data_IF_197543099690
#
_entry.id   IF_197543099690
#
_cell.length_a   1.000
_cell.length_b   1.000
_cell.length_c   1.000
_cell.angle_alpha   90.00
_cell.angle_beta   90.00
_cell.angle_gamma   90.00
#
_symmetry.space_group_name_H-M   'P 1'
#
loop_
_entity.id
_entity.type
_entity.pdbx_description
1 polymer ?
2 non-polymer ?
3 non-polymer ?
4 non-polymer ?
5 water ?
#
# COMPACT_ATOMS: atom_id res chain seq x y z
N UNK A 2 10.08 -36.37 -30.26
CA UNK A 2 10.82 -35.54 -29.26
C UNK A 2 10.54 -34.04 -29.41
N UNK A 3 9.49 -33.69 -30.17
CA UNK A 3 9.16 -32.27 -30.43
C UNK A 3 8.48 -31.62 -29.21
N UNK A 4 8.91 -30.39 -28.92
CA UNK A 4 8.32 -29.57 -27.85
C UNK A 4 6.80 -29.41 -28.09
N UNK A 5 5.98 -29.58 -27.04
CA UNK A 5 4.52 -29.52 -27.22
C UNK A 5 3.93 -28.15 -27.55
N UNK A 6 4.49 -27.07 -26.98
CA UNK A 6 3.97 -25.74 -27.20
C UNK A 6 4.79 -24.98 -28.24
N UNK A 7 4.09 -24.40 -29.21
CA UNK A 7 4.70 -23.41 -30.08
C UNK A 7 4.83 -22.13 -29.29
N UNK A 8 5.64 -21.22 -29.80
CA UNK A 8 5.79 -19.91 -29.17
C UNK A 8 4.42 -19.27 -28.95
N UNK A 9 3.57 -19.28 -29.98
CA UNK A 9 2.26 -18.63 -29.85
C UNK A 9 1.37 -19.25 -28.75
N UNK A 10 1.34 -20.57 -28.67
CA UNK A 10 0.57 -21.25 -27.62
C UNK A 10 1.15 -20.94 -26.23
N UNK A 11 2.47 -20.95 -26.12
CA UNK A 11 3.15 -20.65 -24.85
C UNK A 11 2.89 -19.23 -24.38
N UNK A 12 2.81 -18.30 -25.33
CA UNK A 12 2.51 -16.90 -25.03
C UNK A 12 1.12 -16.76 -24.41
N UNK A 13 0.14 -17.42 -25.03
CA UNK A 13 -1.24 -17.36 -24.55
C UNK A 13 -1.37 -18.06 -23.21
N UNK A 14 -0.69 -19.20 -23.08
CA UNK A 14 -0.75 -19.98 -21.85
C UNK A 14 -0.07 -19.24 -20.70
N UNK A 15 1.04 -18.55 -21.00
CA UNK A 15 1.74 -17.74 -20.00
C UNK A 15 0.83 -16.62 -19.48
N UNK A 16 0.15 -15.92 -20.39
CA UNK A 16 -0.83 -14.89 -20.01
C UNK A 16 -1.89 -15.44 -19.06
N UNK A 17 -2.46 -16.58 -19.40
CA UNK A 17 -3.47 -17.23 -18.57
C UNK A 17 -2.92 -17.56 -17.18
N UNK A 18 -1.74 -18.15 -17.15
CA UNK A 18 -1.10 -18.56 -15.89
C UNK A 18 -0.76 -17.38 -14.96
N UNK A 19 -0.22 -16.31 -15.54
CA UNK A 19 0.12 -15.12 -14.75
C UNK A 19 -1.11 -14.48 -14.14
N UNK A 20 -2.17 -14.36 -14.93
CA UNK A 20 -3.44 -13.83 -14.45
C UNK A 20 -4.02 -14.72 -13.34
N UNK A 21 -4.01 -16.02 -13.57
CA UNK A 21 -4.56 -16.97 -12.61
C UNK A 21 -3.75 -17.01 -11.31
N UNK A 22 -2.43 -17.12 -11.43
CA UNK A 22 -1.53 -17.11 -10.26
C UNK A 22 -1.57 -15.80 -9.45
N UNK A 23 -1.63 -14.66 -10.14
CA UNK A 23 -1.79 -13.37 -9.46
C UNK A 23 -3.12 -13.29 -8.70
N UNK A 24 -4.18 -13.84 -9.30
CA UNK A 24 -5.49 -13.92 -8.64
C UNK A 24 -5.44 -14.78 -7.38
N UNK A 25 -4.82 -15.96 -7.48
CA UNK A 25 -4.68 -16.85 -6.34
C UNK A 25 -3.80 -16.28 -5.22
N UNK A 26 -2.71 -15.61 -5.59
CA UNK A 26 -1.85 -14.95 -4.60
C UNK A 26 -2.59 -13.83 -3.86
N UNK A 27 -3.36 -13.04 -4.60
CA UNK A 27 -4.21 -12.00 -3.99
C UNK A 27 -5.22 -12.57 -3.03
N UNK A 28 -5.87 -13.67 -3.42
CA UNK A 28 -6.81 -14.36 -2.52
C UNK A 28 -6.13 -14.82 -1.24
N UNK A 29 -4.94 -15.39 -1.40
CA UNK A 29 -4.18 -16.02 -0.32
C UNK A 29 -3.63 -14.99 0.67
N UNK A 30 -2.98 -13.97 0.13
CA UNK A 30 -2.29 -12.96 0.94
C UNK A 30 -3.19 -11.80 1.39
N UNK A 31 -4.01 -11.27 0.48
CA UNK A 31 -4.78 -10.05 0.74
C UNK A 31 -6.18 -10.32 1.29
N UNK A 32 -6.93 -11.18 0.60
CA UNK A 32 -8.28 -11.54 1.06
C UNK A 32 -8.23 -12.55 2.20
N UNK A 33 -7.12 -13.29 2.29
CA UNK A 33 -6.93 -14.32 3.32
C UNK A 33 -7.99 -15.42 3.21
N UNK A 34 -8.38 -15.73 1.98
CA UNK A 34 -9.36 -16.76 1.71
C UNK A 34 -9.06 -17.39 0.35
N UNK A 35 -8.12 -18.34 0.31
CA UNK A 35 -7.72 -18.96 -0.95
C UNK A 35 -8.78 -19.92 -1.50
N UNK A 36 -9.15 -19.72 -2.76
CA UNK A 36 -10.12 -20.57 -3.43
C UNK A 36 -9.53 -21.92 -3.86
N UNK A 37 -8.21 -22.02 -3.90
CA UNK A 37 -7.55 -23.29 -4.21
C UNK A 37 -6.48 -23.64 -3.17
N UNK A 38 -6.24 -24.94 -3.02
CA UNK A 38 -5.23 -25.42 -2.08
C UNK A 38 -3.84 -25.14 -2.63
N UNK A 39 -2.85 -25.12 -1.74
CA UNK A 39 -1.48 -24.75 -2.10
C UNK A 39 -0.93 -25.59 -3.26
N UNK A 40 -1.23 -26.88 -3.27
CA UNK A 40 -0.68 -27.78 -4.29
C UNK A 40 -1.19 -27.44 -5.70
N UNK A 41 -2.40 -26.88 -5.78
CA UNK A 41 -2.93 -26.40 -7.06
C UNK A 41 -2.17 -25.16 -7.52
N UNK A 42 -1.93 -24.22 -6.59
CA UNK A 42 -1.12 -23.02 -6.89
C UNK A 42 0.28 -23.41 -7.33
N UNK A 43 0.93 -24.27 -6.54
CA UNK A 43 2.31 -24.70 -6.83
C UNK A 43 2.44 -25.38 -8.19
N UNK A 44 1.41 -26.12 -8.58
CA UNK A 44 1.41 -26.87 -9.84
C UNK A 44 1.35 -25.92 -11.05
N UNK A 45 0.51 -24.90 -10.95
CA UNK A 45 0.41 -23.89 -11.98
C UNK A 45 1.66 -23.00 -12.02
N UNK A 46 2.20 -22.69 -10.85
CA UNK A 46 3.43 -21.90 -10.76
C UNK A 46 4.57 -22.60 -11.48
N UNK A 47 4.73 -23.89 -11.25
CA UNK A 47 5.79 -24.67 -11.90
C UNK A 47 5.61 -24.69 -13.42
N UNK A 48 4.36 -24.78 -13.87
CA UNK A 48 4.05 -24.74 -15.31
C UNK A 48 4.55 -23.43 -15.92
N UNK A 49 4.27 -22.32 -15.24
CA UNK A 49 4.74 -21.01 -15.69
C UNK A 49 6.27 -20.91 -15.71
N UNK A 50 6.92 -21.42 -14.68
CA UNK A 50 8.39 -21.44 -14.64
C UNK A 50 8.97 -22.19 -15.85
N UNK A 51 8.40 -23.36 -16.14
CA UNK A 51 8.85 -24.16 -17.28
C UNK A 51 8.65 -23.46 -18.63
N UNK A 52 7.55 -22.71 -18.76
CA UNK A 52 7.34 -21.90 -19.98
C UNK A 52 8.40 -20.79 -20.09
N UNK A 53 8.65 -20.11 -18.96
CA UNK A 53 9.63 -19.02 -18.94
C UNK A 53 11.07 -19.48 -19.15
N UNK A 54 11.37 -20.70 -18.71
CA UNK A 54 12.66 -21.34 -18.96
C UNK A 54 12.86 -21.65 -20.44
N UNK A 55 11.80 -22.18 -21.07
CA UNK A 55 11.86 -22.53 -22.49
C UNK A 55 11.79 -21.29 -23.39
N UNK A 56 10.97 -20.33 -23.01
CA UNK A 56 10.74 -19.11 -23.78
C UNK A 56 10.99 -17.86 -22.91
N UNK A 57 12.28 -17.49 -22.70
CA UNK A 57 12.61 -16.34 -21.85
C UNK A 57 11.99 -15.00 -22.30
N UNK A 58 11.75 -14.83 -23.60
CA UNK A 58 11.09 -13.61 -24.10
C UNK A 58 9.71 -13.40 -23.51
N UNK A 59 9.11 -14.45 -22.95
CA UNK A 59 7.78 -14.36 -22.35
C UNK A 59 7.80 -13.86 -20.91
N UNK A 60 8.98 -13.73 -20.30
CA UNK A 60 9.08 -13.14 -18.96
C UNK A 60 8.63 -11.67 -18.99
N UNK A 61 7.55 -11.37 -18.28
CA UNK A 61 7.00 -10.01 -18.22
C UNK A 61 7.03 -9.45 -16.79
N UNK A 62 6.88 -8.12 -16.64
CA UNK A 62 6.90 -7.48 -15.31
C UNK A 62 5.78 -7.94 -14.36
N UNK A 63 4.61 -8.28 -14.90
CA UNK A 63 3.50 -8.77 -14.07
C UNK A 63 3.64 -10.25 -13.66
N UNK A 64 4.71 -10.92 -14.07
CA UNK A 64 4.86 -12.35 -13.79
C UNK A 64 5.14 -12.62 -12.31
N UNK A 65 4.40 -13.57 -11.72
CA UNK A 65 4.64 -14.05 -10.36
C UNK A 65 6.07 -14.47 -10.07
N UNK A 66 6.78 -14.98 -11.08
CA UNK A 66 8.18 -15.40 -10.91
C UNK A 66 9.08 -14.20 -10.57
N UNK A 67 8.67 -12.99 -10.98
CA UNK A 67 9.48 -11.79 -10.74
C UNK A 67 9.47 -11.32 -9.28
N UNK A 68 8.66 -11.96 -8.43
CA UNK A 68 8.62 -11.66 -7.00
C UNK A 68 9.80 -12.25 -6.23
N UNK A 69 10.16 -13.49 -6.56
CA UNK A 69 10.98 -14.35 -5.69
C UNK A 69 12.22 -13.66 -5.15
N UNK A 70 12.74 -12.69 -5.89
CA UNK A 70 13.95 -12.00 -5.50
C UNK A 70 15.12 -12.76 -6.08
N UNK A 71 16.30 -12.18 -5.96
CA UNK A 71 17.48 -12.67 -6.66
C UNK A 71 18.22 -11.49 -7.25
N UNK A 72 17.47 -10.57 -7.85
CA UNK A 72 18.06 -9.37 -8.44
C UNK A 72 18.78 -8.56 -7.35
N UNK A 73 19.94 -8.01 -7.71
CA UNK A 73 20.75 -7.18 -6.80
C UNK A 73 21.10 -5.88 -7.51
N UNK A 74 20.66 -4.75 -6.97
CA UNK A 74 20.95 -3.43 -7.57
C UNK A 74 22.29 -2.89 -7.07
N UNK A 75 22.93 -2.04 -7.86
CA UNK A 75 24.14 -1.31 -7.44
C UNK A 75 23.77 -0.09 -6.61
N UNK A 76 22.53 0.35 -6.75
CA UNK A 76 22.03 1.54 -6.06
C UNK A 76 20.61 1.83 -6.51
N UNK A 77 19.95 2.75 -5.83
CA UNK A 77 18.59 3.13 -6.23
C UNK A 77 18.59 4.36 -7.12
N UNK A 78 17.84 4.29 -8.21
CA UNK A 78 17.58 5.46 -9.03
C UNK A 78 16.63 6.36 -8.25
N UNK A 79 16.73 7.66 -8.51
CA UNK A 79 15.78 8.62 -7.95
C UNK A 79 14.41 8.33 -8.56
N UNK A 80 13.36 8.60 -7.79
CA UNK A 80 11.99 8.39 -8.24
C UNK A 80 11.21 9.68 -7.99
N UNK A 81 11.17 10.58 -8.99
CA UNK A 81 10.41 11.83 -8.81
C UNK A 81 8.92 11.59 -8.64
N UNK A 82 8.26 12.46 -7.88
CA UNK A 82 6.81 12.41 -7.71
C UNK A 82 6.23 13.60 -8.42
N UNK A 83 5.64 13.36 -9.59
CA UNK A 83 5.07 14.44 -10.43
C UNK A 83 3.97 15.18 -9.67
N UNK A 84 3.18 14.40 -8.92
CA UNK A 84 2.22 14.94 -7.98
C UNK A 84 2.81 14.78 -6.58
N UNK A 85 3.07 15.89 -5.87
CA UNK A 85 3.72 15.85 -4.55
C UNK A 85 3.05 14.91 -3.55
N UNK A 86 3.84 14.21 -2.75
CA UNK A 86 3.31 13.44 -1.63
C UNK A 86 3.32 14.32 -0.40
N UNK A 87 2.21 15.04 -0.21
CA UNK A 87 2.11 16.06 0.84
C UNK A 87 1.90 15.46 2.24
N UNK A 88 2.18 16.27 3.26
CA UNK A 88 1.84 15.91 4.63
C UNK A 88 0.61 16.71 5.07
N UNK A 89 -0.19 16.11 5.94
CA UNK A 89 -1.43 16.73 6.37
C UNK A 89 -1.20 17.75 7.47
N UNK A 90 -2.08 18.75 7.55
CA UNK A 90 -2.15 19.59 8.74
C UNK A 90 -2.52 18.71 9.93
N UNK A 91 -1.98 19.02 11.11
CA UNK A 91 -2.17 18.17 12.31
C UNK A 91 -3.13 18.78 13.33
N UNK A 92 -3.75 17.91 14.12
CA UNK A 92 -4.53 18.29 15.30
C UNK A 92 -4.23 17.36 16.45
N UNK A 93 -4.44 17.82 17.69
CA UNK A 93 -4.12 17.03 18.89
C UNK A 93 -5.22 16.94 19.95
N UNK A 94 -6.20 17.83 19.88
CA UNK A 94 -7.24 17.91 20.89
C UNK A 94 -8.62 17.83 20.26
N UNK A 95 -9.61 17.55 21.09
CA UNK A 95 -11.01 17.67 20.68
C UNK A 95 -11.26 19.04 20.07
N UNK A 96 -10.75 20.08 20.73
CA UNK A 96 -10.85 21.46 20.24
C UNK A 96 -10.35 21.60 18.81
N UNK A 97 -9.21 20.98 18.51
CA UNK A 97 -8.63 21.09 17.16
C UNK A 97 -9.53 20.45 16.11
N UNK A 98 -10.16 19.34 16.47
CA UNK A 98 -10.94 18.57 15.51
C UNK A 98 -12.29 19.24 15.26
N UNK A 99 -12.92 19.74 16.32
CA UNK A 99 -14.14 20.53 16.16
C UNK A 99 -13.87 21.85 15.44
N UNK A 100 -12.69 22.45 15.67
CA UNK A 100 -12.27 23.67 14.96
C UNK A 100 -12.09 23.39 13.46
N UNK A 101 -11.50 22.24 13.14
CA UNK A 101 -11.40 21.78 11.75
C UNK A 101 -12.76 21.75 11.08
N UNK A 102 -13.73 21.12 11.74
CA UNK A 102 -15.09 20.99 11.21
C UNK A 102 -15.74 22.36 11.05
N UNK A 103 -15.53 23.25 12.02
CA UNK A 103 -16.06 24.61 11.94
C UNK A 103 -15.53 25.30 10.67
N UNK A 104 -14.24 25.14 10.40
CA UNK A 104 -13.63 25.76 9.23
C UNK A 104 -14.15 25.13 7.93
N UNK A 105 -14.40 23.82 7.96
CA UNK A 105 -14.95 23.13 6.79
C UNK A 105 -16.37 23.64 6.49
N UNK A 106 -17.20 23.71 7.53
CA UNK A 106 -18.59 24.14 7.38
C UNK A 106 -18.66 25.62 6.98
N UNK A 107 -17.73 26.43 7.50
CA UNK A 107 -17.61 27.83 7.08
C UNK A 107 -17.41 27.93 5.56
N UNK A 108 -16.55 27.07 5.03
CA UNK A 108 -16.22 27.06 3.60
C UNK A 108 -17.34 26.48 2.75
N UNK A 109 -17.90 25.34 3.16
CA UNK A 109 -18.89 24.62 2.35
C UNK A 109 -20.32 25.15 2.50
N UNK A 110 -20.66 25.66 3.68
CA UNK A 110 -21.99 26.19 3.95
C UNK A 110 -23.02 25.15 4.37
N UNK A 111 -22.56 24.00 4.86
CA UNK A 111 -23.44 22.93 5.31
C UNK A 111 -22.64 21.85 6.06
N UNK A 112 -23.32 20.99 6.84
CA UNK A 112 -22.60 19.88 7.44
C UNK A 112 -22.13 18.92 6.35
N UNK A 113 -21.09 18.17 6.66
CA UNK A 113 -20.40 17.32 5.71
C UNK A 113 -20.09 15.97 6.36
N UNK A 114 -20.09 14.92 5.55
CA UNK A 114 -19.69 13.59 5.99
C UNK A 114 -18.17 13.48 5.91
N UNK A 115 -17.57 12.75 6.85
CA UNK A 115 -16.13 12.54 6.86
C UNK A 115 -15.80 11.07 6.76
N UNK A 116 -14.83 10.78 5.90
CA UNK A 116 -14.22 9.46 5.82
C UNK A 116 -13.08 9.42 6.82
N UNK A 117 -13.19 8.54 7.82
CA UNK A 117 -12.21 8.43 8.90
C UNK A 117 -11.40 7.15 8.74
N UNK A 118 -10.08 7.27 8.86
CA UNK A 118 -9.16 6.17 8.59
C UNK A 118 -8.02 6.19 9.60
N UNK A 119 -7.34 5.06 9.76
CA UNK A 119 -6.18 4.99 10.66
C UNK A 119 -4.94 5.51 9.95
N UNK A 120 -4.14 6.33 10.63
CA UNK A 120 -2.89 6.80 10.05
C UNK A 120 -1.83 5.75 10.34
N UNK A 121 -1.40 5.07 9.29
CA UNK A 121 -0.52 3.92 9.42
C UNK A 121 0.91 4.43 9.56
N UNK A 122 1.62 3.91 10.55
CA UNK A 122 2.96 4.41 10.85
C UNK A 122 3.97 3.46 10.25
N UNK A 123 4.35 3.71 9.00
CA UNK A 123 5.29 2.85 8.28
C UNK A 123 6.18 3.67 7.38
N UNK A 124 6.50 3.12 6.19
CA UNK A 124 7.19 3.89 5.16
C UNK A 124 6.20 4.24 4.05
N UNK A 125 6.01 5.53 3.80
CA UNK A 125 5.12 6.01 2.75
C UNK A 125 5.65 5.59 1.39
N UNK A 126 4.78 5.01 0.56
CA UNK A 126 5.15 4.53 -0.76
C UNK A 126 4.16 5.01 -1.81
N UNK A 127 4.62 5.06 -3.06
CA UNK A 127 3.73 5.29 -4.20
C UNK A 127 3.96 4.17 -5.23
N UNK A 128 2.86 3.59 -5.72
CA UNK A 128 2.91 2.45 -6.64
C UNK A 128 2.31 2.87 -7.99
N UNK A 129 3.12 2.79 -9.05
CA UNK A 129 2.69 3.22 -10.38
C UNK A 129 2.32 2.01 -11.22
N UNK A 130 1.13 2.07 -11.82
CA UNK A 130 0.65 1.03 -12.71
C UNK A 130 0.36 1.64 -14.08
N UNK A 131 0.72 0.93 -15.13
CA UNK A 131 0.41 1.33 -16.50
C UNK A 131 -0.26 0.16 -17.20
N UNK A 132 -1.45 0.40 -17.73
CA UNK A 132 -2.23 -0.66 -18.37
C UNK A 132 -2.44 -1.84 -17.41
N UNK A 133 -2.67 -1.51 -16.13
CA UNK A 133 -2.92 -2.51 -15.10
C UNK A 133 -1.71 -3.31 -14.64
N UNK A 134 -0.51 -2.87 -15.00
CA UNK A 134 0.71 -3.60 -14.69
C UNK A 134 1.64 -2.76 -13.79
N UNK A 135 2.15 -3.38 -12.72
CA UNK A 135 3.08 -2.71 -11.80
C UNK A 135 4.38 -2.37 -12.50
N UNK A 136 4.68 -1.07 -12.61
CA UNK A 136 5.88 -0.59 -13.33
C UNK A 136 6.88 0.17 -12.45
N UNK A 137 6.42 0.80 -11.37
CA UNK A 137 7.32 1.53 -10.48
C UNK A 137 6.81 1.59 -9.04
N UNK A 138 7.68 1.19 -8.10
CA UNK A 138 7.41 1.37 -6.68
C UNK A 138 8.43 2.35 -6.15
N UNK A 139 7.96 3.31 -5.36
CA UNK A 139 8.81 4.41 -4.92
C UNK A 139 8.57 4.75 -3.46
N UNK A 140 9.64 5.09 -2.75
CA UNK A 140 9.52 5.70 -1.43
C UNK A 140 9.11 7.16 -1.57
N UNK A 141 8.55 7.71 -0.51
CA UNK A 141 8.14 9.11 -0.48
C UNK A 141 9.35 10.04 -0.59
N UNK A 142 10.43 9.68 0.11
CA UNK A 142 11.60 10.54 0.20
C UNK A 142 11.20 11.83 0.88
N UNK A 143 11.43 12.96 0.23
CA UNK A 143 11.01 14.26 0.79
C UNK A 143 9.62 14.70 0.32
N UNK A 144 8.96 13.82 -0.44
CA UNK A 144 7.63 14.11 -0.99
C UNK A 144 7.63 14.52 -2.45
N UNK A 145 8.79 14.95 -2.94
CA UNK A 145 8.96 15.38 -4.33
C UNK A 145 9.88 14.41 -5.08
N UNK A 146 10.91 13.90 -4.40
CA UNK A 146 11.77 12.87 -4.95
C UNK A 146 12.07 11.79 -3.90
N UNK A 147 11.84 10.53 -4.26
CA UNK A 147 12.17 9.39 -3.41
C UNK A 147 13.10 8.43 -4.13
N UNK A 148 13.08 7.18 -3.72
CA UNK A 148 13.94 6.16 -4.31
C UNK A 148 13.09 5.11 -5.02
N UNK A 149 13.58 4.68 -6.18
CA UNK A 149 12.95 3.64 -6.95
C UNK A 149 13.29 2.28 -6.34
N UNK A 150 12.32 1.71 -5.62
CA UNK A 150 12.50 0.42 -4.95
C UNK A 150 11.51 -0.61 -5.52
N UNK A 151 11.30 -0.57 -6.84
CA UNK A 151 10.30 -1.43 -7.51
C UNK A 151 10.53 -2.92 -7.25
N UNK A 152 11.78 -3.36 -7.43
CA UNK A 152 12.11 -4.77 -7.31
C UNK A 152 11.90 -5.27 -5.88
N UNK A 153 12.29 -4.45 -4.90
CA UNK A 153 12.02 -4.75 -3.49
C UNK A 153 10.54 -4.88 -3.17
N UNK A 154 9.73 -3.96 -3.70
CA UNK A 154 8.30 -3.98 -3.47
C UNK A 154 7.59 -5.17 -4.16
N UNK A 155 8.18 -5.70 -5.24
CA UNK A 155 7.63 -6.92 -5.87
C UNK A 155 7.66 -8.08 -4.88
N UNK A 156 8.64 -8.09 -3.99
CA UNK A 156 8.75 -9.16 -2.99
C UNK A 156 7.68 -9.07 -1.89
N UNK A 157 7.03 -7.91 -1.78
CA UNK A 157 6.00 -7.72 -0.78
C UNK A 157 4.71 -8.26 -1.37
N UNK A 158 4.25 -9.38 -0.82
CA UNK A 158 3.22 -10.19 -1.47
C UNK A 158 1.86 -9.48 -1.59
N UNK A 159 1.58 -8.50 -0.73
CA UNK A 159 0.32 -7.74 -0.83
C UNK A 159 0.30 -6.73 -1.97
N UNK A 160 1.47 -6.39 -2.49
CA UNK A 160 1.55 -5.47 -3.63
C UNK A 160 1.12 -6.23 -4.89
N UNK A 161 0.05 -5.77 -5.56
CA UNK A 161 -0.37 -6.50 -6.76
C UNK A 161 0.55 -6.23 -7.94
N UNK A 162 0.85 -7.27 -8.71
CA UNK A 162 1.67 -7.16 -9.91
C UNK A 162 0.79 -6.76 -11.09
N UNK A 163 -0.49 -7.13 -11.02
CA UNK A 163 -1.50 -6.69 -11.98
C UNK A 163 -2.76 -6.22 -11.24
N UNK A 164 -3.55 -5.40 -11.92
CA UNK A 164 -4.85 -4.97 -11.40
C UNK A 164 -5.97 -5.67 -12.18
N UNK A 165 -7.19 -5.62 -11.65
CA UNK A 165 -8.35 -6.21 -12.34
C UNK A 165 -8.82 -5.42 -13.54
N UNK A 166 -8.28 -4.21 -13.73
CA UNK A 166 -8.54 -3.48 -14.95
C UNK A 166 -7.28 -2.78 -15.45
N UNK A 167 -7.19 -2.57 -16.78
CA UNK A 167 -5.96 -2.10 -17.39
C UNK A 167 -5.83 -0.58 -17.33
N UNK A 168 -5.96 -0.02 -16.13
CA UNK A 168 -5.88 1.43 -15.92
C UNK A 168 -4.47 1.84 -15.54
N UNK A 169 -4.13 3.09 -15.85
CA UNK A 169 -2.87 3.70 -15.43
C UNK A 169 -3.17 4.58 -14.23
N UNK A 170 -2.60 4.24 -13.08
CA UNK A 170 -2.86 4.96 -11.84
C UNK A 170 -1.60 5.01 -10.99
N UNK A 171 -1.55 6.00 -10.11
CA UNK A 171 -0.44 6.17 -9.17
C UNK A 171 -1.05 6.10 -7.77
N UNK A 172 -0.74 5.03 -7.05
CA UNK A 172 -1.47 4.64 -5.84
C UNK A 172 -0.60 4.83 -4.61
N UNK A 173 -1.11 5.57 -3.62
CA UNK A 173 -0.31 5.96 -2.44
C UNK A 173 -0.77 5.20 -1.19
N UNK A 174 0.21 4.83 -0.37
CA UNK A 174 -0.07 4.16 0.89
C UNK A 174 1.15 4.01 1.76
N UNK A 175 1.15 2.97 2.59
CA UNK A 175 2.22 2.76 3.54
C UNK A 175 2.65 1.29 3.49
N UNK A 176 3.95 1.06 3.63
CA UNK A 176 4.51 -0.28 3.79
C UNK A 176 5.08 -0.33 5.18
N UNK A 177 4.74 -1.37 5.93
CA UNK A 177 5.12 -1.47 7.32
C UNK A 177 5.57 -2.88 7.64
N UNK A 178 6.27 -3.02 8.77
CA UNK A 178 6.58 -4.31 9.34
C UNK A 178 5.65 -4.55 10.52
N UNK A 179 4.87 -5.66 10.49
CA UNK A 179 4.04 -6.00 11.65
C UNK A 179 4.86 -6.06 12.94
N UNK A 180 4.23 -5.68 14.06
CA UNK A 180 4.95 -5.61 15.32
C UNK A 180 5.59 -6.95 15.71
N UNK A 181 4.88 -8.05 15.45
CA UNK A 181 5.38 -9.38 15.84
C UNK A 181 6.62 -9.79 15.04
N UNK A 182 6.69 -9.39 13.77
CA UNK A 182 7.86 -9.64 12.94
C UNK A 182 9.03 -8.72 13.30
N UNK A 183 8.72 -7.48 13.69
CA UNK A 183 9.73 -6.53 14.14
C UNK A 183 10.51 -7.07 15.35
N UNK A 184 9.81 -7.48 16.39
CA UNK A 184 10.50 -8.00 17.59
C UNK A 184 11.30 -9.27 17.29
N UNK A 185 10.77 -10.15 16.44
CA UNK A 185 11.52 -11.37 16.04
C UNK A 185 12.77 -11.05 15.24
N UNK A 186 12.66 -10.08 14.33
CA UNK A 186 13.80 -9.63 13.52
C UNK A 186 14.93 -9.04 14.37
N UNK A 187 14.59 -8.22 15.37
CA UNK A 187 15.60 -7.65 16.26
C UNK A 187 16.33 -8.71 17.07
N UNK A 188 15.59 -9.72 17.53
CA UNK A 188 16.21 -10.85 18.20
C UNK A 188 17.16 -11.61 17.27
N UNK A 189 16.73 -11.82 16.04
CA UNK A 189 17.59 -12.47 15.03
C UNK A 189 18.85 -11.65 14.79
N UNK A 190 18.68 -10.34 14.67
CA UNK A 190 19.81 -9.42 14.47
C UNK A 190 20.77 -9.43 15.67
N UNK A 191 20.20 -9.36 16.87
CA UNK A 191 20.97 -9.50 18.10
C UNK A 191 21.89 -10.73 18.06
N UNK A 192 21.31 -11.86 17.65
CA UNK A 192 22.02 -13.13 17.59
C UNK A 192 23.08 -13.17 16.49
N UNK A 193 22.82 -12.47 15.39
CA UNK A 193 23.80 -12.35 14.28
C UNK A 193 24.84 -11.24 14.52
N UNK A 194 24.79 -10.56 15.66
CA UNK A 194 25.72 -9.49 15.99
C UNK A 194 25.47 -8.20 15.22
N UNK A 195 24.24 -8.03 14.74
CA UNK A 195 23.85 -6.84 13.98
C UNK A 195 23.18 -5.81 14.88
N UNK A 196 23.31 -4.53 14.53
CA UNK A 196 22.63 -3.46 15.24
C UNK A 196 21.13 -3.71 15.17
N UNK A 197 20.42 -3.49 16.28
CA UNK A 197 18.96 -3.67 16.28
C UNK A 197 18.29 -2.43 15.69
N UNK A 198 17.05 -2.59 15.21
CA UNK A 198 16.26 -1.46 14.74
C UNK A 198 15.56 -0.78 15.93
N UNK A 199 15.55 0.54 15.95
CA UNK A 199 14.95 1.29 17.06
C UNK A 199 13.45 1.06 17.18
N UNK A 200 12.78 0.83 16.04
CA UNK A 200 11.32 0.67 16.00
C UNK A 200 10.90 0.08 14.64
N UNK A 201 9.64 -0.36 14.52
CA UNK A 201 9.20 -1.01 13.28
C UNK A 201 9.30 -0.13 12.00
N UNK A 202 9.17 1.18 12.15
CA UNK A 202 9.34 2.09 10.99
C UNK A 202 10.76 2.01 10.44
N UNK A 203 11.75 2.06 11.32
CA UNK A 203 13.16 1.92 10.91
C UNK A 203 13.45 0.56 10.29
N UNK A 204 12.82 -0.48 10.83
CA UNK A 204 12.99 -1.85 10.33
C UNK A 204 12.39 -1.98 8.93
N UNK A 205 11.22 -1.38 8.72
CA UNK A 205 10.60 -1.39 7.39
C UNK A 205 11.45 -0.56 6.41
N UNK A 206 11.89 0.62 6.83
CA UNK A 206 12.75 1.47 5.99
C UNK A 206 14.07 0.79 5.64
N UNK A 207 14.74 0.23 6.64
CA UNK A 207 15.98 -0.50 6.44
C UNK A 207 15.83 -1.68 5.49
N UNK A 208 14.74 -2.41 5.68
CA UNK A 208 14.42 -3.57 4.85
C UNK A 208 14.24 -3.19 3.38
N UNK A 209 13.50 -2.11 3.13
CA UNK A 209 13.21 -1.66 1.77
C UNK A 209 14.36 -0.92 1.09
N UNK A 210 15.39 -0.54 1.83
CA UNK A 210 16.55 0.12 1.24
C UNK A 210 17.76 -0.79 1.07
N UNK A 211 17.53 -2.09 1.23
CA UNK A 211 18.53 -3.11 0.91
C UNK A 211 18.59 -3.30 -0.60
N UNK A 212 19.80 -3.44 -1.14
CA UNK A 212 19.98 -3.55 -2.59
C UNK A 212 19.73 -4.95 -3.11
N UNK A 213 19.90 -5.96 -2.25
CA UNK A 213 19.68 -7.35 -2.62
C UNK A 213 18.26 -7.74 -2.28
N UNK A 214 17.46 -8.01 -3.31
CA UNK A 214 16.04 -8.36 -3.13
C UNK A 214 15.83 -9.68 -2.37
N UNK A 215 16.82 -10.57 -2.38
CA UNK A 215 16.74 -11.81 -1.62
C UNK A 215 16.64 -11.52 -0.11
N UNK A 216 17.36 -10.51 0.36
CA UNK A 216 17.34 -10.12 1.77
C UNK A 216 16.01 -9.47 2.11
N UNK A 217 15.55 -8.58 1.23
CA UNK A 217 14.25 -7.93 1.37
C UNK A 217 13.11 -8.96 1.40
N UNK A 218 13.20 -9.98 0.55
CA UNK A 218 12.20 -11.06 0.54
C UNK A 218 12.11 -11.81 1.87
N UNK A 219 13.23 -11.94 2.58
CA UNK A 219 13.24 -12.62 3.88
C UNK A 219 12.52 -11.83 4.97
N UNK A 220 12.44 -10.51 4.80
CA UNK A 220 11.76 -9.63 5.79
C UNK A 220 10.25 -9.74 5.59
N UNK A 221 9.49 -9.61 6.68
CA UNK A 221 8.03 -9.66 6.62
C UNK A 221 7.47 -8.26 6.59
N UNK A 222 6.89 -7.88 5.45
CA UNK A 222 6.35 -6.54 5.25
C UNK A 222 4.94 -6.65 4.71
N UNK A 223 4.12 -5.64 4.96
CA UNK A 223 2.77 -5.60 4.40
C UNK A 223 2.40 -4.17 4.02
N UNK A 224 1.26 -4.00 3.37
CA UNK A 224 0.84 -2.70 2.85
C UNK A 224 -0.62 -2.38 3.12
N UNK A 225 -0.91 -1.08 3.26
CA UNK A 225 -2.27 -0.57 3.19
C UNK A 225 -2.19 0.59 2.20
N UNK A 226 -3.01 0.53 1.16
CA UNK A 226 -3.12 1.61 0.19
C UNK A 226 -4.43 2.33 0.42
N UNK A 227 -4.42 3.65 0.24
CA UNK A 227 -5.60 4.45 0.60
C UNK A 227 -6.02 5.49 -0.42
N UNK A 228 -5.17 5.90 -1.35
CA UNK A 228 -5.59 6.86 -2.37
C UNK A 228 -4.77 6.82 -3.65
N UNK A 229 -5.13 7.68 -4.61
CA UNK A 229 -4.34 7.84 -5.82
C UNK A 229 -4.00 9.30 -6.09
N UNK A 230 -3.01 9.52 -6.96
CA UNK A 230 -2.56 10.86 -7.29
C UNK A 230 -3.54 11.59 -8.21
N UNK A 231 -4.20 10.82 -9.08
CA UNK A 231 -5.12 11.36 -10.08
C UNK A 231 -6.28 10.38 -10.31
N UNK A 232 -7.47 10.77 -9.89
CA UNK A 232 -8.65 9.89 -9.91
C UNK A 232 -9.32 9.77 -11.29
N UNK A 233 -8.81 10.48 -12.30
CA UNK A 233 -9.32 10.38 -13.68
C UNK A 233 -9.81 9.00 -14.12
N UNK A 234 -8.92 8.00 -14.15
CA UNK A 234 -9.30 6.63 -14.56
C UNK A 234 -10.25 5.89 -13.59
N UNK A 235 -10.43 6.42 -12.38
CA UNK A 235 -11.26 5.77 -11.36
C UNK A 235 -12.71 6.23 -11.48
N UNK A 236 -13.63 5.41 -10.95
CA UNK A 236 -15.07 5.70 -10.95
C UNK A 236 -15.56 6.33 -9.64
N UNK A 237 -14.75 6.26 -8.59
CA UNK A 237 -15.17 6.75 -7.27
C UNK A 237 -15.45 8.25 -7.32
N UNK A 238 -16.45 8.68 -6.57
CA UNK A 238 -16.75 10.10 -6.41
C UNK A 238 -16.67 10.54 -4.95
N UNK A 239 -16.31 9.60 -4.06
CA UNK A 239 -16.11 9.88 -2.64
C UNK A 239 -14.89 9.12 -2.15
N UNK A 240 -14.34 9.53 -1.01
CA UNK A 240 -13.16 8.87 -0.45
C UNK A 240 -13.49 7.43 -0.05
N UNK A 241 -14.68 7.22 0.51
CA UNK A 241 -15.10 5.89 0.91
C UNK A 241 -15.26 4.96 -0.31
N UNK A 242 -15.82 5.49 -1.39
CA UNK A 242 -15.92 4.74 -2.65
C UNK A 242 -14.53 4.42 -3.21
N UNK A 243 -13.61 5.38 -3.07
CA UNK A 243 -12.23 5.24 -3.53
C UNK A 243 -11.58 4.04 -2.86
N UNK A 244 -11.82 3.90 -1.55
CA UNK A 244 -11.24 2.79 -0.78
C UNK A 244 -11.79 1.46 -1.23
N UNK A 245 -13.11 1.40 -1.43
CA UNK A 245 -13.73 0.18 -1.95
C UNK A 245 -13.22 -0.16 -3.35
N UNK A 246 -13.02 0.86 -4.18
CA UNK A 246 -12.54 0.65 -5.55
C UNK A 246 -11.12 0.12 -5.60
N UNK A 247 -10.22 0.73 -4.83
CA UNK A 247 -8.84 0.24 -4.69
C UNK A 247 -8.82 -1.22 -4.26
N UNK A 248 -9.68 -1.54 -3.31
CA UNK A 248 -9.81 -2.91 -2.82
C UNK A 248 -10.27 -3.83 -3.96
N UNK A 249 -11.30 -3.41 -4.69
CA UNK A 249 -11.86 -4.19 -5.79
C UNK A 249 -10.82 -4.51 -6.87
N UNK A 250 -9.93 -3.56 -7.16
CA UNK A 250 -8.99 -3.73 -8.26
C UNK A 250 -7.71 -4.47 -7.86
N UNK A 251 -7.53 -4.75 -6.57
CA UNK A 251 -6.46 -5.63 -6.11
C UNK A 251 -5.58 -5.16 -4.96
N UNK A 252 -5.80 -3.95 -4.45
CA UNK A 252 -4.94 -3.43 -3.38
C UNK A 252 -5.46 -3.83 -2.01
N UNK A 253 -4.52 -4.04 -1.08
CA UNK A 253 -4.86 -4.26 0.31
C UNK A 253 -5.18 -2.91 0.92
N UNK A 254 -6.38 -2.77 1.48
CA UNK A 254 -6.83 -1.53 2.12
C UNK A 254 -7.16 -1.82 3.58
N UNK A 255 -7.11 -0.79 4.42
CA UNK A 255 -7.33 -0.95 5.86
C UNK A 255 -8.82 -1.10 6.17
N UNK A 256 -9.19 -2.19 6.88
CA UNK A 256 -10.60 -2.50 7.10
C UNK A 256 -11.26 -1.71 8.22
N UNK A 257 -10.51 -0.85 8.91
CA UNK A 257 -11.02 -0.12 10.06
C UNK A 257 -11.67 1.20 9.72
N UNK A 258 -11.70 1.56 8.43
CA UNK A 258 -12.23 2.86 8.04
C UNK A 258 -13.72 2.95 8.32
N UNK A 259 -14.19 4.18 8.50
CA UNK A 259 -15.58 4.43 8.82
C UNK A 259 -16.02 5.76 8.23
N UNK A 260 -17.20 5.77 7.63
CA UNK A 260 -17.79 6.98 7.12
C UNK A 260 -18.67 7.59 8.20
N UNK A 261 -18.29 8.76 8.67
CA UNK A 261 -18.97 9.42 9.77
C UNK A 261 -19.87 10.54 9.28
N UNK A 262 -21.14 10.48 9.68
CA UNK A 262 -22.15 11.44 9.24
C UNK A 262 -22.17 12.74 10.04
N UNK A 263 -21.33 12.82 11.07
CA UNK A 263 -21.17 14.04 11.86
C UNK A 263 -19.83 14.06 12.58
N UNK A 264 -19.45 15.25 13.04
CA UNK A 264 -18.20 15.45 13.78
C UNK A 264 -18.20 14.66 15.11
N UNK A 265 -19.38 14.51 15.71
CA UNK A 265 -19.51 13.70 16.92
C UNK A 265 -19.13 12.25 16.66
N UNK A 266 -19.63 11.70 15.55
CA UNK A 266 -19.25 10.35 15.14
C UNK A 266 -17.75 10.26 14.87
N UNK A 267 -17.18 11.32 14.30
CA UNK A 267 -15.73 11.42 14.07
C UNK A 267 -14.98 11.34 15.41
N UNK A 268 -15.46 12.06 16.42
CA UNK A 268 -14.81 12.08 17.72
C UNK A 268 -14.90 10.74 18.40
N UNK A 269 -16.07 10.10 18.31
CA UNK A 269 -16.26 8.75 18.84
C UNK A 269 -15.36 7.71 18.16
N UNK A 270 -15.06 7.91 16.88
CA UNK A 270 -14.15 7.04 16.15
C UNK A 270 -12.72 7.18 16.69
N UNK A 271 -12.29 8.42 16.89
CA UNK A 271 -10.97 8.71 17.44
C UNK A 271 -10.79 8.04 18.81
N UNK A 272 -11.79 8.23 19.68
CA UNK A 272 -11.81 7.57 20.98
C UNK A 272 -11.81 6.05 20.87
N UNK A 273 -12.61 5.50 19.95
CA UNK A 273 -12.70 4.04 19.76
C UNK A 273 -11.34 3.44 19.41
N UNK A 274 -10.65 4.06 18.46
CA UNK A 274 -9.39 3.51 17.97
C UNK A 274 -8.15 3.92 18.77
N UNK A 275 -8.26 4.95 19.60
CA UNK A 275 -7.22 5.17 20.63
C UNK A 275 -7.18 3.97 21.55
N UNK A 276 -8.35 3.49 21.94
CA UNK A 276 -8.45 2.31 22.80
C UNK A 276 -8.00 1.05 22.06
N UNK A 277 -8.41 0.90 20.81
CA UNK A 277 -8.06 -0.29 20.02
C UNK A 277 -6.59 -0.32 19.56
N UNK A 278 -5.90 0.82 19.62
CA UNK A 278 -4.53 0.95 19.11
C UNK A 278 -3.63 -0.22 19.53
N UNK A 279 -3.57 -0.47 20.84
CA UNK A 279 -2.74 -1.56 21.40
C UNK A 279 -3.03 -2.96 20.86
N UNK A 280 -4.24 -3.16 20.36
CA UNK A 280 -4.68 -4.48 19.91
C UNK A 280 -4.37 -4.77 18.45
N UNK A 281 -3.85 -3.77 17.73
CA UNK A 281 -3.57 -3.91 16.31
C UNK A 281 -2.17 -4.49 16.09
N UNK A 282 -1.99 -5.32 15.05
CA UNK A 282 -0.67 -5.90 14.75
C UNK A 282 0.29 -4.95 14.03
N UNK A 283 -0.19 -3.77 13.67
CA UNK A 283 0.60 -2.73 13.00
C UNK A 283 0.50 -1.43 13.78
N UNK A 284 1.52 -0.59 13.70
CA UNK A 284 1.53 0.66 14.45
C UNK A 284 0.72 1.71 13.72
N UNK A 285 0.02 2.54 14.49
CA UNK A 285 -0.61 3.74 13.94
C UNK A 285 -0.15 4.95 14.76
N UNK A 286 -0.04 6.11 14.13
CA UNK A 286 0.35 7.31 14.87
C UNK A 286 -0.80 8.31 14.96
N UNK A 287 -1.99 7.91 14.52
CA UNK A 287 -3.14 8.79 14.57
C UNK A 287 -4.32 8.36 13.73
N UNK A 288 -5.22 9.31 13.53
CA UNK A 288 -6.42 9.12 12.74
C UNK A 288 -6.44 10.19 11.67
N UNK A 289 -6.77 9.82 10.44
CA UNK A 289 -6.94 10.79 9.37
C UNK A 289 -8.42 10.99 9.13
N UNK A 290 -8.82 12.27 9.04
CA UNK A 290 -10.19 12.69 8.90
C UNK A 290 -10.28 13.46 7.58
N UNK A 291 -11.08 12.97 6.64
CA UNK A 291 -11.19 13.57 5.31
C UNK A 291 -12.63 13.88 4.95
N UNK A 292 -12.86 15.04 4.33
CA UNK A 292 -14.16 15.34 3.75
C UNK A 292 -14.41 14.26 2.71
N UNK A 293 -15.55 13.60 2.79
CA UNK A 293 -15.80 12.40 1.99
C UNK A 293 -16.02 12.69 0.50
N UNK A 294 -16.89 13.64 0.21
CA UNK A 294 -17.30 13.93 -1.17
C UNK A 294 -16.18 14.62 -1.96
N UNK A 295 -15.83 14.07 -3.13
CA UNK A 295 -14.77 14.65 -3.97
C UNK A 295 -15.12 16.08 -4.45
N UNK A 296 -16.40 16.31 -4.77
CA UNK A 296 -16.85 17.66 -5.18
C UNK A 296 -16.52 18.69 -4.11
N UNK A 297 -16.72 18.31 -2.84
CA UNK A 297 -16.40 19.17 -1.71
C UNK A 297 -14.89 19.29 -1.44
N UNK A 298 -14.14 18.20 -1.59
CA UNK A 298 -12.67 18.26 -1.53
C UNK A 298 -12.15 19.23 -2.60
N UNK A 299 -12.75 19.15 -3.79
CA UNK A 299 -12.38 20.02 -4.90
C UNK A 299 -12.67 21.48 -4.58
N UNK A 300 -13.80 21.74 -3.91
CA UNK A 300 -14.19 23.10 -3.53
C UNK A 300 -13.24 23.67 -2.47
N UNK A 301 -12.88 22.85 -1.48
CA UNK A 301 -11.99 23.28 -0.39
C UNK A 301 -10.56 23.53 -0.88
N UNK A 302 -10.08 22.67 -1.77
CA UNK A 302 -8.73 22.78 -2.33
C UNK A 302 -7.61 22.57 -1.32
N UNK A 303 -6.46 23.18 -1.61
CA UNK A 303 -5.24 23.04 -0.82
C UNK A 303 -4.72 24.41 -0.41
N UNK A 304 -3.92 24.42 0.66
CA UNK A 304 -3.08 25.57 0.98
C UNK A 304 -1.79 25.37 0.19
N UNK A 305 -0.81 26.23 0.40
CA UNK A 305 0.50 26.05 -0.25
C UNK A 305 1.11 24.67 0.05
N UNK A 306 0.73 24.04 1.18
CA UNK A 306 1.36 22.75 1.56
C UNK A 306 0.44 21.57 1.87
N UNK A 307 -0.83 21.82 2.15
CA UNK A 307 -1.71 20.74 2.60
C UNK A 307 -3.17 20.91 2.18
N UNK A 308 -3.92 19.80 2.15
CA UNK A 308 -5.33 19.92 1.85
C UNK A 308 -6.06 20.74 2.92
N UNK A 309 -7.08 21.47 2.50
CA UNK A 309 -8.00 22.13 3.44
C UNK A 309 -9.23 21.26 3.71
N UNK A 310 -9.20 20.01 3.21
CA UNK A 310 -10.28 19.04 3.39
C UNK A 310 -9.90 17.85 4.24
N UNK A 311 -8.72 17.87 4.85
CA UNK A 311 -8.28 16.76 5.69
C UNK A 311 -7.44 17.25 6.88
N UNK A 312 -7.42 16.44 7.92
CA UNK A 312 -6.58 16.70 9.09
C UNK A 312 -6.15 15.37 9.68
N UNK A 313 -4.93 15.33 10.22
CA UNK A 313 -4.41 14.18 10.93
C UNK A 313 -4.47 14.44 12.43
N UNK A 314 -5.24 13.63 13.14
CA UNK A 314 -5.28 13.69 14.60
C UNK A 314 -4.17 12.78 15.10
N UNK A 315 -3.20 13.36 15.80
CA UNK A 315 -2.03 12.61 16.28
C UNK A 315 -2.22 12.11 17.71
N UNK A 316 -1.97 10.83 17.93
CA UNK A 316 -1.92 10.27 19.28
C UNK A 316 -0.52 10.52 19.86
N UNK A 317 -0.34 10.24 21.16
CA UNK A 317 1.01 10.06 21.70
C UNK A 317 1.76 8.96 20.93
N UNK A 318 3.10 8.98 20.96
CA UNK A 318 3.86 7.98 20.18
C UNK A 318 3.68 6.55 20.71
N UNK A 319 3.99 5.56 19.86
CA UNK A 319 3.83 4.15 20.21
C UNK A 319 4.66 3.76 21.42
N UNK A 320 5.85 4.35 21.52
CA UNK A 320 6.75 4.09 22.65
C UNK A 320 6.11 4.55 23.96
N UNK A 321 5.30 5.61 23.90
CA UNK A 321 4.67 6.22 25.07
C UNK A 321 3.45 5.47 25.62
N UNK A 322 2.95 4.46 24.90
CA UNK A 322 1.76 3.72 25.34
C UNK A 322 1.99 2.21 25.41
#
# INVERSE_FOLDING_TARGET
MEQQPLTLTAATTRAQELRKQLNQYSHEYYVKDQPSVEDYVYDRLYKELVDIETEFPDLITPDSPTQRVGGKVLSGFEKAPHDIPMYSLNDGFSKEDIFAFDERVRKAIGKPVAYCCELKIDGLAISLRYENGVFVRGATRGDGTVGENITENLRTVRSVPMRLTEPISVEVRGECYMPKQSFVALNEEREENGQDIFANPRNAAAGSLRQLDTKIVAKRNLNTFLYTVADFGPMKAKTQFEALEELSAIGFRTNPERQLCQSIDEVWAYIEEYHEKRSTLPYEIDGIVIKVNEFALQDELGFTVKAPRWAIAYKFPPEEAET
#
